data_IF_871261051223
#
_entry.id   IF_871261051223
#
_cell.length_a   1.000
_cell.length_b   1.000
_cell.length_c   1.000
_cell.angle_alpha   90.00
_cell.angle_beta   90.00
_cell.angle_gamma   90.00
#
_symmetry.space_group_name_H-M   'P 1'
#
loop_
_entity.id
_entity.type
_entity.pdbx_description
1 polymer ?
#
# COMPACT_ATOMS: atom_id res chain seq x y z
N UNK A 1 -20.68 5.50 -16.63
CA UNK A 1 -20.62 4.28 -15.55
C UNK A 1 -19.91 4.79 -14.25
N UNK A 2 -20.93 4.24 -12.98
CA UNK A 2 -20.33 4.63 -11.52
C UNK A 2 -18.88 4.20 -11.20
N UNK A 3 -18.01 5.03 -10.21
CA UNK A 3 -16.92 4.67 -9.97
C UNK A 3 -16.62 4.12 -8.37
N UNK A 4 -16.57 3.13 -8.33
CA UNK A 4 -16.19 2.57 -6.95
C UNK A 4 -14.81 2.42 -6.85
N UNK A 5 -14.61 2.52 -5.44
CA UNK A 5 -13.28 1.80 -4.87
C UNK A 5 -12.80 1.14 -3.81
N UNK A 6 -12.04 0.09 -4.05
CA UNK A 6 -11.37 -0.77 -3.73
C UNK A 6 -10.39 -0.92 -3.03
N UNK A 7 -10.03 -0.57 -1.02
CA UNK A 7 -9.35 0.04 -0.48
C UNK A 7 -8.49 -1.11 0.17
N UNK A 8 -7.53 -1.71 -0.01
CA UNK A 8 -6.58 -2.80 0.52
C UNK A 8 -6.07 -2.29 1.19
N UNK A 9 -6.53 -3.01 2.47
CA UNK A 9 -6.28 -2.97 4.20
C UNK A 9 -6.21 -4.03 5.07
N UNK A 10 -5.69 -5.01 4.09
CA UNK A 10 -5.36 -6.71 5.19
C UNK A 10 -4.18 -6.81 5.34
N UNK A 11 -2.90 -6.05 4.73
CA UNK A 11 -1.41 -6.41 5.49
C UNK A 11 -1.27 -5.93 6.81
N UNK A 12 0.05 -6.67 7.28
CA UNK A 12 0.03 -6.37 8.86
C UNK A 12 1.28 -5.72 9.09
N UNK A 13 1.77 -5.34 8.58
CA UNK A 13 2.59 -4.05 8.63
C UNK A 13 3.71 -4.19 9.20
N UNK A 14 4.38 -5.42 9.81
CA UNK A 14 5.41 -5.70 10.32
C UNK A 14 6.77 -5.16 10.77
N UNK A 15 6.82 -4.36 9.83
CA UNK A 15 8.10 -3.55 9.57
C UNK A 15 8.30 -1.89 10.32
N UNK A 16 6.72 -1.62 10.79
CA UNK A 16 6.62 -0.51 11.51
C UNK A 16 6.18 -0.76 13.15
N UNK A 17 6.65 -2.39 13.69
CA UNK A 17 6.96 -2.81 14.94
C UNK A 17 8.28 -1.77 15.78
N UNK A 18 7.96 -1.15 16.97
CA UNK A 18 7.05 -0.96 17.79
C UNK A 18 5.79 -0.20 17.66
N UNK A 19 5.19 0.41 16.55
CA UNK A 19 4.30 1.04 16.07
C UNK A 19 2.68 0.32 15.68
N UNK A 20 3.30 -0.59 15.11
CA UNK A 20 2.43 -1.44 14.68
C UNK A 20 2.40 -2.67 15.36
N UNK A 21 1.42 -3.35 15.36
CA UNK A 21 0.86 -4.44 16.19
C UNK A 21 0.40 -5.54 15.31
N UNK A 22 0.14 -6.85 15.85
CA UNK A 22 -0.97 -8.15 15.21
C UNK A 22 -2.28 -7.65 15.31
N UNK A 23 -2.82 -6.38 16.30
CA UNK A 23 -4.19 -5.87 16.70
C UNK A 23 -4.59 -4.53 15.87
N UNK A 24 -2.88 -4.09 15.24
CA UNK A 24 -2.72 -2.43 15.19
C UNK A 24 -1.89 -2.07 14.11
N UNK A 25 -2.76 -2.92 12.77
CA UNK A 25 -1.29 -2.23 11.75
C UNK A 25 -1.40 -1.44 10.86
N UNK A 26 -0.34 -1.18 10.67
CA UNK A 26 0.63 0.33 9.69
C UNK A 26 -0.57 1.10 9.20
N UNK A 27 -1.40 0.76 8.48
CA UNK A 27 -2.58 1.64 8.22
C UNK A 27 -3.58 2.36 8.78
N UNK A 28 -3.68 1.82 9.73
CA UNK A 28 -4.18 2.56 11.12
C UNK A 28 -3.70 3.25 12.04
N UNK A 29 -2.84 3.37 11.50
CA UNK A 29 -1.74 4.17 11.88
C UNK A 29 -1.26 5.92 11.61
N UNK A 30 -1.20 6.68 12.62
CA UNK A 30 -0.85 8.12 12.28
C UNK A 30 1.02 8.25 12.04
N UNK A 31 1.47 8.28 10.94
CA UNK A 31 3.02 8.31 10.91
C UNK A 31 3.49 9.90 10.19
N UNK A 32 2.67 10.61 10.14
CA UNK A 32 2.53 11.84 9.86
C UNK A 32 3.02 12.90 11.32
N UNK A 33 3.03 14.04 10.84
CA UNK A 33 2.64 14.74 12.47
C UNK A 33 1.22 15.31 12.34
N UNK A 34 0.24 15.12 11.66
CA UNK A 34 -1.02 14.44 11.97
C UNK A 34 -1.50 13.83 12.50
N UNK A 35 -2.91 13.42 13.22
CA UNK A 35 -3.27 12.48 13.90
C UNK A 35 -4.19 11.51 12.98
N UNK A 36 -4.14 12.35 11.74
CA UNK A 36 -5.16 11.47 10.55
C UNK A 36 -4.26 10.19 10.29
N UNK A 37 -5.01 8.54 9.84
CA UNK A 37 -4.31 7.52 9.41
C UNK A 37 -4.06 7.12 8.39
N UNK A 38 -3.48 6.15 8.00
CA UNK A 38 -3.13 6.04 6.88
C UNK A 38 -4.18 5.75 5.79
N UNK A 39 -5.12 4.93 6.45
CA UNK A 39 -6.30 4.49 5.83
C UNK A 39 -7.58 5.72 5.63
N UNK A 40 -7.40 6.71 6.83
CA UNK A 40 -8.49 7.60 6.46
C UNK A 40 -7.68 8.23 5.89
N UNK A 41 -6.54 8.94 5.61
CA UNK A 41 -6.24 9.65 4.14
C UNK A 41 -6.46 9.18 2.99
N UNK A 42 -5.68 7.50 2.73
CA UNK A 42 -6.31 7.50 1.64
C UNK A 42 -7.71 7.56 1.18
N UNK A 43 -8.58 6.99 2.02
CA UNK A 43 -9.98 7.27 1.67
C UNK A 43 -10.38 8.78 1.66
N UNK A 44 -10.18 9.78 2.45
CA UNK A 44 -10.58 11.32 2.31
C UNK A 44 -9.60 11.82 1.43
N UNK A 45 -8.77 11.70 0.80
CA UNK A 45 -8.24 11.70 -0.79
C UNK A 45 -9.12 11.87 -1.49
N UNK A 46 -9.97 10.92 -1.47
CA UNK A 46 -10.43 10.23 -2.90
C UNK A 46 -12.09 10.82 -2.80
N UNK A 47 -12.56 11.31 -1.74
CA UNK A 47 -14.12 11.42 -1.42
C UNK A 47 -14.64 12.56 -2.43
N UNK A 48 -14.11 13.36 -3.25
CA UNK A 48 -14.21 13.96 -4.42
C UNK A 48 -14.39 13.21 -5.62
N UNK A 49 -13.95 11.82 -5.83
CA UNK A 49 -13.96 11.08 -6.98
C UNK A 49 -15.22 9.96 -6.77
N UNK A 50 -15.25 9.32 -5.43
CA UNK A 50 -15.93 8.34 -5.27
C UNK A 50 -16.52 8.60 -4.00
N UNK A 51 -17.61 8.20 -3.83
CA UNK A 51 -19.34 8.40 -2.63
C UNK A 51 -18.63 7.40 -1.28
N UNK A 52 -18.73 7.51 -0.25
CA UNK A 52 -18.41 7.05 1.22
C UNK A 52 -19.41 5.36 0.43
N UNK A 53 -20.20 5.59 0.11
CA UNK A 53 -21.31 4.69 -0.08
C UNK A 53 -21.02 3.53 -1.08
N UNK A 54 -19.61 3.94 -1.96
CA UNK A 54 -19.28 3.34 -3.16
C UNK A 54 -17.82 2.97 -3.20
N UNK A 55 -17.26 2.73 -1.73
CA UNK A 55 -16.00 2.60 -1.48
C UNK A 55 -16.15 1.25 -0.75
N UNK A 56 -15.49 0.22 -1.21
CA UNK A 56 -15.01 -1.19 -0.07
C UNK A 56 -13.81 -1.16 0.66
N UNK A 57 -13.71 -1.69 2.06
CA UNK A 57 -12.69 -2.34 2.55
C UNK A 57 -12.12 -3.68 2.45
N UNK A 58 -11.55 -3.93 1.79
CA UNK A 58 -10.75 -5.38 2.06
C UNK A 58 -9.53 -5.85 2.91
N UNK A 59 -9.93 -6.36 4.07
CA UNK A 59 -9.60 -6.44 5.37
C UNK A 59 -9.49 -7.61 6.31
N UNK A 60 -9.09 -8.09 7.08
CA UNK A 60 -9.11 -9.04 7.95
C UNK A 60 -10.26 -8.93 9.06
N UNK A 61 -11.15 -10.17 9.25
CA UNK A 61 -12.11 -10.20 10.20
C UNK A 61 -11.46 -9.13 11.65
N UNK A 62 -10.00 -9.74 12.08
CA UNK A 62 -9.46 -8.84 13.22
C UNK A 62 -9.71 -7.85 13.35
N UNK A 63 -9.44 -6.69 12.22
CA UNK A 63 -8.94 -5.51 12.15
C UNK A 63 -10.69 -4.52 11.53
N UNK A 64 -11.86 -5.48 11.70
CA UNK A 64 -13.33 -4.93 11.60
C UNK A 64 -13.39 -3.58 12.55
N UNK A 65 -13.35 -3.49 13.65
CA UNK A 65 -13.51 -2.98 15.11
C UNK A 65 -12.49 -1.44 14.39
N UNK A 66 -11.52 -1.37 13.61
CA UNK A 66 -10.69 -0.73 13.64
C UNK A 66 -10.51 0.40 12.62
N UNK A 67 -11.81 -0.32 11.17
CA UNK A 67 -12.08 -0.01 10.15
C UNK A 67 -13.33 1.06 10.51
N UNK A 68 -14.19 0.71 11.05
CA UNK A 68 -15.99 1.02 11.56
C UNK A 68 -15.64 2.21 12.59
N UNK A 69 -14.58 1.93 13.35
CA UNK A 69 -13.91 3.33 14.18
C UNK A 69 -13.06 4.54 13.32
N UNK A 70 -12.70 3.92 12.39
CA UNK A 70 -11.67 5.22 11.35
C UNK A 70 -12.63 5.61 10.25
N UNK A 71 -12.73 4.81 9.75
CA UNK A 71 -14.39 4.93 8.55
C UNK A 71 -15.41 4.98 8.69
N UNK A 72 -15.98 5.28 9.63
CA UNK A 72 -17.16 5.90 10.16
C UNK A 72 -18.45 5.89 8.74
N UNK A 73 -18.21 6.65 7.78
CA UNK A 73 -18.60 7.00 6.72
C UNK A 73 -19.19 5.84 5.50
N UNK A 74 -18.15 4.40 5.43
CA UNK A 74 -18.13 3.65 5.08
C UNK A 74 -19.38 2.85 5.37
N UNK A 75 -20.43 2.39 4.57
CA UNK A 75 -21.21 1.43 5.10
C UNK A 75 -20.71 -0.24 5.29
N UNK A 76 -21.42 -0.70 6.72
CA UNK A 76 -20.26 -1.90 7.04
C UNK A 76 -20.80 -3.20 6.19
N UNK A 77 -21.74 -3.06 5.20
CA UNK A 77 -21.84 -4.18 3.87
C UNK A 77 -20.99 -4.12 3.03
N UNK A 78 -20.13 -2.28 3.07
CA UNK A 78 -18.75 -2.62 2.32
C UNK A 78 -17.74 -3.33 2.67
N UNK A 79 -17.73 -3.13 4.11
CA UNK A 79 -15.94 -3.61 5.07
C UNK A 79 -16.36 -5.12 4.51
N UNK A 80 -15.35 -5.70 3.69
CA UNK A 80 -15.20 -6.98 2.65
C UNK A 80 -14.11 -8.05 3.63
N UNK A 81 -14.75 -8.65 4.34
CA UNK A 81 -13.65 -9.70 5.00
C UNK A 81 -13.50 -10.79 4.73
N UNK A 82 -11.77 -10.77 3.85
CA UNK A 82 -11.10 -12.25 4.24
C UNK A 82 -10.85 -12.89 4.90
N UNK A 83 -11.26 -14.27 5.04
CA UNK A 83 -11.25 -15.10 5.76
C UNK A 83 -9.67 -15.58 6.40
N UNK A 84 -8.53 -15.87 5.26
CA UNK A 84 -7.29 -15.94 5.68
C UNK A 84 -6.57 -14.65 4.64
N UNK A 85 -5.36 -14.47 5.25
CA UNK A 85 -4.67 -13.24 4.21
C UNK A 85 -4.35 -14.46 3.16
N UNK A 86 -4.34 -13.86 1.51
CA UNK A 86 -3.97 -14.31 0.37
C UNK A 86 -3.72 -13.68 -0.69
N UNK A 87 -3.00 -12.44 -0.18
CA UNK A 87 -2.28 -12.11 -1.61
C UNK A 87 -3.55 -10.69 -2.01
N UNK A 88 -2.62 -10.30 -3.17
CA UNK A 88 -3.79 -8.91 -3.72
C UNK A 88 -4.25 -9.69 -4.63
N UNK A 89 -4.12 -10.63 -5.54
CA UNK A 89 -5.19 -11.00 -6.27
C UNK A 89 -6.81 -11.69 -5.94
N UNK A 90 -6.40 -12.77 -5.25
CA UNK A 90 -7.96 -13.12 -4.88
C UNK A 90 -8.42 -11.99 -3.41
N UNK A 91 -7.88 -11.45 -3.01
CA UNK A 91 -8.79 -10.02 -1.85
C UNK A 91 -9.27 -9.13 -3.25
N UNK A 92 -9.05 -9.06 -4.52
CA UNK A 92 -9.26 -7.76 -5.33
C UNK A 92 -11.06 -8.97 -6.09
N UNK A 93 -10.46 -9.73 -6.78
CA UNK A 93 -11.27 -10.45 -6.78
C UNK A 93 -12.55 -11.32 -6.08
N UNK A 94 -12.49 -11.19 -4.77
CA UNK A 94 -13.75 -11.13 -3.63
C UNK A 94 -13.98 -9.64 -3.55
N UNK A 95 -13.16 -8.38 -3.98
CA UNK A 95 -13.81 -7.40 -3.38
C UNK A 95 -15.00 -6.89 -4.63
N UNK A 96 -14.61 -7.46 -6.01
CA UNK A 96 -14.97 -7.49 -7.18
C UNK A 96 -16.57 -8.23 -7.22
N UNK A 97 -16.31 -9.52 -7.02
CA UNK A 97 -17.47 -10.48 -6.46
C UNK A 97 -18.52 -9.77 -5.58
N UNK A 98 -17.88 -8.92 -4.68
CA UNK A 98 -19.66 -8.48 -3.79
C UNK A 98 -19.81 -7.07 -4.01
N UNK A 99 -18.77 -6.45 -5.04
CA UNK A 99 -19.72 -5.02 -5.82
C UNK A 99 -20.22 -5.33 -7.03
N UNK A 100 -20.57 -6.73 -7.75
CA UNK A 100 -21.16 -7.26 -8.46
C UNK A 100 -23.16 -7.70 -7.70
N UNK A 101 -22.60 -7.27 -7.01
CA UNK A 101 -24.65 -8.02 -6.49
C UNK A 101 -24.91 -6.08 -6.16
N UNK A 102 -24.08 -5.28 -6.08
CA UNK A 102 -24.48 -3.77 -5.93
C UNK A 102 -24.48 -3.17 -7.68
N UNK A 103 -23.73 -3.82 -8.40
CA UNK A 103 -23.37 -3.09 -9.71
C UNK A 103 -23.34 -4.33 -10.77
N UNK A 104 -24.06 -4.10 -11.87
CA UNK A 104 -23.59 -4.86 -12.87
C UNK A 104 -22.56 -4.42 -13.74
N UNK A 105 -22.16 -3.33 -13.69
CA UNK A 105 -20.63 -3.19 -14.55
C UNK A 105 -20.14 -1.67 -13.34
N UNK A 106 -18.88 -1.54 -13.18
CA UNK A 106 -18.19 -0.02 -12.55
C UNK A 106 -17.14 0.11 -12.40
N UNK A 107 -16.97 1.05 -13.29
CA UNK A 107 -15.11 1.69 -13.07
C UNK A 107 -14.85 1.35 -11.37
N UNK A 108 -13.45 0.36 -11.21
CA UNK A 108 -13.41 0.64 -9.97
C UNK A 108 -11.52 1.02 -9.48
N UNK A 109 -11.23 1.72 -8.50
CA UNK A 109 -10.12 1.92 -8.31
C UNK A 109 -9.39 1.10 -7.14
N UNK A 110 -8.45 0.53 -7.19
CA UNK A 110 -7.96 -0.35 -6.65
C UNK A 110 -6.65 0.71 -5.38
N UNK A 111 -6.87 0.95 -4.42
CA UNK A 111 -5.86 1.41 -3.84
C UNK A 111 -5.03 0.60 -2.60
N UNK A 112 -4.11 0.51 -2.20
CA UNK A 112 -3.33 0.06 -0.95
C UNK A 112 -4.03 1.36 -0.31
N UNK A 113 -4.03 0.65 1.38
CA UNK A 113 -4.70 1.38 2.49
C UNK A 113 -3.21 2.18 2.85
N UNK A 114 -1.45 2.25 2.95
CA UNK A 114 -0.58 2.26 3.63
C UNK A 114 0.33 3.20 2.70
N UNK A 115 -0.20 4.47 1.32
CA UNK A 115 0.84 4.60 0.83
C UNK A 115 0.36 6.05 1.03
N UNK A 116 1.86 7.01 0.97
CA UNK A 116 2.04 8.44 1.31
C UNK A 116 1.35 9.63 -0.38
N UNK A 117 1.03 10.01 -0.57
CA UNK A 117 0.44 10.92 -1.70
C UNK A 117 0.55 12.62 -0.74
N UNK A 118 1.45 13.06 -1.32
CA UNK A 118 1.65 14.09 -1.21
C UNK A 118 0.86 15.70 -2.19
N UNK A 119 1.11 15.41 -3.37
CA UNK A 119 0.24 15.81 -4.48
C UNK A 119 -1.07 15.02 -4.78
N UNK A 120 -2.18 15.63 -3.84
CA UNK A 120 -3.35 14.81 -4.19
C UNK A 120 -4.49 15.26 -4.82
N UNK A 121 -4.46 16.93 -5.36
CA UNK A 121 -4.63 17.20 -6.70
C UNK A 121 -4.59 16.78 -7.89
N UNK A 122 -2.78 16.38 -8.09
CA UNK A 122 -2.19 15.61 -9.17
C UNK A 122 -2.63 14.11 -9.10
N UNK A 123 -2.86 13.70 -7.90
CA UNK A 123 -3.26 12.25 -8.16
C UNK A 123 -5.03 11.98 -8.46
N UNK A 124 -5.63 12.75 -7.76
CA UNK A 124 -7.33 12.91 -8.31
C UNK A 124 -7.59 13.25 -9.59
N UNK A 125 -6.91 14.37 -10.42
CA UNK A 125 -6.56 13.96 -12.09
C UNK A 125 -6.23 12.89 -12.90
N UNK A 126 -5.11 12.28 -12.27
CA UNK A 126 -4.71 10.88 -13.05
C UNK A 126 -5.97 10.15 -12.75
N UNK A 127 -6.40 10.25 -11.35
CA UNK A 127 -7.79 9.13 -11.27
C UNK A 127 -8.58 9.44 -12.08
N UNK A 128 -8.75 10.52 -12.32
CA UNK A 128 -10.36 11.15 -13.81
C UNK A 128 -10.03 10.74 -14.69
N UNK A 129 -8.14 10.76 -15.40
CA UNK A 129 -8.29 10.25 -16.61
C UNK A 129 -7.97 8.95 -16.39
N UNK A 130 -7.58 7.83 -15.58
CA UNK A 130 -7.68 6.56 -15.99
C UNK A 130 -8.99 5.95 -15.84
N UNK A 131 -9.91 6.38 -14.90
CA UNK A 131 -11.03 5.64 -15.07
C UNK A 131 -12.14 6.00 -16.42
N UNK A 132 -11.50 7.71 -17.11
CA UNK A 132 -11.98 7.71 -18.41
C UNK A 132 -11.90 6.92 -19.40
N UNK A 133 -10.48 6.18 -19.11
CA UNK A 133 -9.75 5.64 -20.69
C UNK A 133 -10.49 4.41 -20.26
N UNK A 134 -10.34 3.78 -18.95
CA UNK A 134 -10.88 2.54 -19.02
C UNK A 134 -12.42 1.93 -19.29
N UNK A 135 -13.19 3.03 -19.01
CA UNK A 135 -14.83 3.33 -19.51
C UNK A 135 -14.53 3.39 -21.19
N UNK A 136 -14.15 3.41 -21.93
CA UNK A 136 -13.83 3.43 -23.48
C UNK A 136 -12.87 2.47 -24.00
N UNK A 137 -12.12 1.84 -23.10
CA UNK A 137 -11.51 0.90 -23.09
C UNK A 137 -11.64 -0.70 -22.65
N UNK A 138 -11.51 -1.89 -22.79
CA UNK A 138 -11.83 -3.26 -22.38
C UNK A 138 -9.76 -3.59 -21.87
N UNK A 139 -9.80 -2.53 -20.86
CA UNK A 139 -8.03 -2.21 -20.15
C UNK A 139 -8.02 -2.63 -18.51
N UNK A 140 -7.12 -2.89 -18.63
CA UNK A 140 -6.57 -3.16 -16.94
C UNK A 140 -5.24 -1.67 -17.13
N UNK A 141 -5.79 -1.25 -16.05
CA UNK A 141 -4.55 0.11 -16.12
C UNK A 141 -3.54 -0.05 -14.00
N UNK A 142 -2.79 0.48 -14.56
CA UNK A 142 -2.03 0.49 -13.47
C UNK A 142 -1.21 2.03 -13.00
N UNK A 143 -0.83 2.52 -12.19
CA UNK A 143 0.08 3.88 -12.18
C UNK A 143 1.67 3.69 -12.14
N UNK A 144 2.28 4.09 -13.21
CA UNK A 144 3.98 3.65 -13.04
C UNK A 144 4.42 5.44 -12.35
N UNK A 145 5.28 5.10 -11.39
CA UNK A 145 6.21 6.17 -10.86
C UNK A 145 7.08 6.23 -11.03
N UNK A 146 7.82 7.68 -11.83
CA UNK A 146 9.47 7.50 -12.33
C UNK A 146 10.30 7.36 -11.21
N UNK A 147 11.04 6.08 -11.36
CA UNK A 147 11.77 5.42 -10.47
C UNK A 147 13.34 6.86 -9.71
N UNK A 148 13.45 6.97 -8.73
CA UNK A 148 14.53 8.01 -8.76
C UNK A 148 15.89 7.40 -7.35
N UNK A 149 15.60 5.97 -7.63
CA UNK A 149 17.01 5.04 -6.96
C UNK A 149 16.61 3.76 -7.53
N UNK A 150 17.64 2.82 -7.99
CA UNK A 150 17.42 1.33 -7.83
C UNK A 150 16.93 0.99 -7.05
N UNK A 151 15.29 -0.04 -6.70
CA UNK A 151 14.78 -0.54 -5.33
C UNK A 151 14.47 -1.68 -6.21
N UNK A 152 15.11 -3.14 -5.26
CA UNK A 152 14.69 -4.26 -5.21
C UNK A 152 13.14 -4.78 -4.70
N UNK A 153 12.52 -3.75 -3.69
CA UNK A 153 11.56 -4.07 -3.39
C UNK A 153 10.46 -3.38 -3.83
N UNK A 154 10.65 -2.93 -5.20
CA UNK A 154 9.24 -2.58 -6.12
C UNK A 154 9.44 -3.28 -7.37
N UNK A 155 8.04 -3.52 -8.24
CA UNK A 155 7.79 -4.09 -9.29
C UNK A 155 7.90 -3.32 -10.48
N UNK A 156 8.28 -3.24 -11.52
CA UNK A 156 8.77 -2.42 -12.89
C UNK A 156 8.09 -2.74 -13.84
N UNK A 157 7.64 -1.64 -14.68
CA UNK A 157 6.83 -1.18 -15.74
C UNK A 157 7.85 -0.62 -17.12
N UNK A 158 7.87 -1.36 -17.88
CA UNK A 158 8.28 -1.27 -18.54
C UNK A 158 7.14 -0.70 -19.78
N UNK A 159 7.23 0.61 -20.38
CA UNK A 159 6.19 1.69 -21.35
C UNK A 159 6.82 1.15 -22.19
N UNK A 160 5.66 1.07 -23.65
CA UNK A 160 5.95 1.24 -24.81
C UNK A 160 6.32 2.51 -25.78
N UNK A 161 5.85 3.55 -25.17
CA UNK A 161 6.07 4.99 -25.57
C UNK A 161 6.23 5.98 -24.21
N UNK A 162 6.45 7.11 -25.02
CA UNK A 162 6.12 8.54 -23.90
C UNK A 162 5.24 9.44 -23.53
N UNK A 163 3.64 8.62 -23.89
CA UNK A 163 2.58 9.16 -23.64
C UNK A 163 2.10 8.96 -22.25
N UNK A 164 1.49 9.83 -21.52
CA UNK A 164 0.71 9.79 -20.77
C UNK A 164 -0.14 8.45 -20.43
N UNK A 165 -0.29 7.78 -21.13
CA UNK A 165 -1.32 6.61 -20.86
C UNK A 165 -0.58 5.79 -21.96
N UNK A 166 0.30 4.77 -21.67
CA UNK A 166 1.46 4.09 -22.55
C UNK A 166 0.84 2.35 -21.91
N UNK A 167 0.67 1.67 -23.54
CA UNK A 167 0.74 0.33 -23.09
C UNK A 167 1.86 -0.27 -22.76
N UNK A 168 2.00 -1.50 -21.42
CA UNK A 168 2.61 -1.90 -21.25
C UNK A 168 3.54 -3.30 -21.84
N UNK A 169 4.95 -2.80 -22.19
CA UNK A 169 5.63 -3.69 -23.10
C UNK A 169 5.86 -5.21 -22.05
N UNK A 170 6.36 -4.68 -20.94
CA UNK A 170 6.55 -5.43 -20.01
C UNK A 170 6.63 -5.35 -18.14
N UNK A 171 6.34 -6.22 -17.88
CA UNK A 171 5.85 -5.98 -15.99
C UNK A 171 6.45 -7.06 -15.43
N UNK A 172 7.89 -6.75 -14.69
CA UNK A 172 8.55 -7.41 -13.51
C UNK A 172 8.31 -6.75 -12.01
N UNK A 173 8.11 -7.86 -11.16
CA UNK A 173 7.87 -7.97 -10.16
C UNK A 173 9.35 -8.81 -9.52
N UNK A 174 9.64 -7.30 -8.20
CA UNK A 174 10.81 -7.24 -7.75
C UNK A 174 12.01 -8.22 -8.37
N UNK A 175 12.59 -7.56 -9.08
CA UNK A 175 14.35 -7.44 -9.40
C UNK A 175 14.98 -7.30 -8.55
N UNK A 176 16.35 -8.18 -8.94
CA UNK A 176 17.74 -7.98 -7.99
C UNK A 176 18.19 -6.75 -8.36
N UNK A 177 18.47 -6.28 -7.33
CA UNK A 177 19.20 -5.08 -7.05
C UNK A 177 20.32 -4.39 -8.61
N UNK A 178 20.93 -5.75 -9.35
CA UNK A 178 21.38 -5.16 -10.69
C UNK A 178 20.46 -4.86 -11.32
N UNK A 179 19.64 -5.66 -11.93
CA UNK A 179 18.72 -5.53 -12.87
C UNK A 179 17.74 -4.42 -12.47
N UNK A 180 17.55 -3.98 -11.22
CA UNK A 180 17.18 -2.93 -10.75
C UNK A 180 18.13 -1.36 -11.69
N UNK A 181 19.18 -1.38 -11.24
CA UNK A 181 19.94 -0.21 -12.20
C UNK A 181 20.11 -0.32 -13.10
N UNK A 182 19.69 -1.60 -14.19
CA UNK A 182 19.74 -1.61 -15.51
C UNK A 182 18.41 -0.73 -16.07
N UNK A 183 17.46 -1.13 -14.90
CA UNK A 183 15.92 -0.34 -15.14
C UNK A 183 15.97 0.89 -15.22
N UNK A 184 16.51 1.57 -14.31
CA UNK A 184 16.88 3.25 -13.64
C UNK A 184 17.51 3.67 -14.87
N UNK A 185 18.75 3.36 -15.26
CA UNK A 185 19.68 3.81 -16.72
C UNK A 185 19.23 3.45 -17.93
N UNK A 186 18.06 2.89 -18.10
CA UNK A 186 17.08 2.68 -19.27
C UNK A 186 17.02 3.97 -19.89
N UNK A 187 15.90 4.22 -18.15
CA UNK A 187 14.96 5.80 -18.18
C UNK A 187 13.77 5.19 -19.14
N UNK A 188 13.40 4.46 -19.40
CA UNK A 188 12.39 3.33 -20.12
C UNK A 188 11.43 2.26 -18.89
N UNK A 189 11.50 2.83 -17.77
CA UNK A 189 11.00 1.95 -16.81
C UNK A 189 9.87 2.70 -15.70
N UNK A 190 9.11 2.45 -15.34
CA UNK A 190 8.85 3.01 -13.89
C UNK A 190 8.39 1.82 -12.63
N UNK A 191 8.67 2.18 -11.77
CA UNK A 191 7.50 1.96 -10.62
C UNK A 191 6.00 1.50 -10.63
N UNK A 192 5.70 -0.08 -10.06
CA UNK A 192 4.13 -0.13 -9.94
C UNK A 192 4.01 0.59 -8.91
N UNK A 193 2.93 1.36 -9.09
CA UNK A 193 3.04 1.91 -7.75
C UNK A 193 1.67 0.88 -6.94
N UNK A 194 1.56 -0.21 -7.62
CA UNK A 194 0.33 -1.08 -6.72
C UNK A 194 -0.96 -0.43 -6.76
N UNK A 195 -0.86 0.21 -7.71
CA UNK A 195 -2.59 0.80 -8.01
C UNK A 195 -3.17 0.39 -9.39
N UNK A 196 -4.47 0.20 -9.09
CA UNK A 196 -5.14 -0.73 -10.17
C UNK A 196 -6.69 0.55 -10.94
N UNK A 197 -6.93 0.32 -12.10
CA UNK A 197 -8.26 0.67 -12.61
C UNK A 197 -8.51 0.12 -13.74
N UNK A 198 -9.94 -0.46 -13.48
CA UNK A 198 -10.48 -1.12 -14.51
C UNK A 198 -11.55 -1.18 -14.73
N UNK A 199 -12.27 -1.53 -15.20
CA UNK A 199 -14.34 -2.06 -14.98
C UNK A 199 -14.55 -3.38 -14.70
N UNK A 200 -15.55 -3.70 -13.81
CA UNK A 200 -15.10 -4.54 -13.56
C UNK A 200 -15.77 -6.13 -14.17
N UNK A 201 -16.58 -5.69 -15.77
CA UNK A 201 -16.12 -6.65 -16.64
C UNK A 201 -14.78 -7.08 -16.91
N UNK A 202 -13.88 -6.00 -17.12
CA UNK A 202 -12.99 -6.64 -17.59
C UNK A 202 -11.58 -7.52 -17.20
N UNK A 203 -11.83 -7.00 -16.11
CA UNK A 203 -11.12 -7.48 -14.81
C UNK A 203 -11.65 -9.21 -14.29
N UNK A 204 -12.89 -9.32 -14.56
CA UNK A 204 -14.06 -10.49 -14.28
C UNK A 204 -13.10 -11.51 -15.59
N UNK A 205 -13.01 -10.46 -17.10
CA UNK A 205 -12.37 -11.50 -18.04
C UNK A 205 -11.15 -11.93 -17.71
N UNK A 206 -10.16 -10.80 -17.01
CA UNK A 206 -8.70 -11.33 -16.95
C UNK A 206 -8.89 -12.46 -15.78
N UNK A 207 -9.65 -12.60 -14.51
CA UNK A 207 -9.77 -13.32 -13.60
C UNK A 207 -9.81 -14.98 -14.33
N UNK A 208 -10.71 -14.58 -15.21
CA UNK A 208 -11.73 -15.92 -16.02
C UNK A 208 -10.33 -16.34 -17.06
N UNK A 209 -9.92 -15.53 -17.42
CA UNK A 209 -8.99 -16.07 -18.48
C UNK A 209 -7.55 -16.66 -17.98
N UNK A 210 -6.77 -15.91 -16.64
CA UNK A 210 -5.42 -16.01 -16.45
C UNK A 210 -5.48 -16.58 -15.12
N UNK A 211 -6.57 -17.05 -14.54
CA UNK A 211 -6.93 -17.60 -12.93
C UNK A 211 -8.32 -18.17 -12.66
N UNK A 212 -8.36 -19.29 -14.09
CA UNK A 212 -9.50 -19.65 -14.01
C UNK A 212 -10.43 -20.70 -13.18
N UNK A 213 -9.20 -21.56 -12.05
CA UNK A 213 -9.55 -22.25 -11.44
C UNK A 213 -9.98 -21.68 -10.19
N UNK A 214 -9.37 -20.43 -9.23
CA UNK A 214 -9.79 -19.46 -8.64
C UNK A 214 -11.19 -18.66 -9.10
N UNK A 215 -11.12 -18.36 -10.04
CA UNK A 215 -12.43 -17.54 -10.67
C UNK A 215 -13.46 -18.58 -10.34
N UNK A 216 -13.49 -19.20 -10.60
CA UNK A 216 -14.87 -20.55 -10.89
C UNK A 216 -15.12 -20.63 -9.14
N UNK A 217 -14.39 -20.97 -8.06
CA UNK A 217 -14.42 -21.31 -7.14
C UNK A 217 -15.14 -20.03 -6.36
N UNK A 218 -14.72 -18.77 -6.17
CA UNK A 218 -15.27 -17.66 -5.99
C UNK A 218 -16.50 -17.24 -6.66
N UNK A 219 -16.98 -16.99 -7.90
CA UNK A 219 -17.96 -17.25 -8.37
C UNK A 219 -18.66 -18.75 -7.93
N UNK A 220 -18.97 -19.36 -7.61
CA UNK A 220 -19.48 -20.46 -6.96
C UNK A 220 -20.04 -20.24 -5.68
N UNK A 221 -18.72 -19.76 -4.93
CA UNK A 221 -19.33 -19.28 -3.24
C UNK A 221 -18.32 -18.69 -3.01
N UNK A 222 -18.44 -17.52 -2.28
CA UNK A 222 -17.22 -16.62 -1.62
C UNK A 222 -16.66 -17.40 -0.11
N UNK A 223 -17.37 -18.36 0.48
CA UNK A 223 -16.86 -19.37 1.47
C UNK A 223 -15.71 -20.14 0.86
N UNK A 224 -15.33 -20.67 -0.59
CA UNK A 224 -14.47 -20.80 -1.33
C UNK A 224 -13.03 -20.04 -0.93
N UNK A 225 -12.77 -18.66 -0.29
CA UNK A 225 -12.33 -18.08 -0.60
C UNK A 225 -10.65 -18.70 0.08
N UNK A 226 -11.12 -19.61 1.53
CA UNK A 226 -9.91 -20.24 2.02
C UNK A 226 -9.08 -20.93 0.97
N UNK A 227 -9.80 -21.48 0.00
CA UNK A 227 -9.13 -22.56 -0.82
C UNK A 227 -8.54 -21.79 -2.28
N UNK A 228 -8.52 -20.73 -2.11
CA UNK A 228 -7.96 -20.33 -3.41
C UNK A 228 -6.34 -20.07 -3.10
N UNK A 229 -5.77 -20.02 -4.05
CA UNK A 229 -3.99 -20.27 -4.02
C UNK A 229 -3.88 -18.06 -3.49
N UNK A 230 -2.92 -18.37 -2.88
CA UNK A 230 -2.46 -16.93 -2.46
C UNK A 230 -1.38 -16.31 -3.73
N UNK A 231 -1.68 -15.64 -4.38
CA UNK A 231 -0.95 -15.03 -5.31
C UNK A 231 -1.07 -13.62 -5.55
N UNK A 232 -0.11 -12.48 -5.71
CA UNK A 232 -0.52 -10.96 -5.89
C UNK A 232 -1.42 -11.10 -7.73
N UNK A 233 -1.97 -9.89 -7.58
CA UNK A 233 -2.28 -9.59 -9.15
C UNK A 233 -1.42 -9.13 -10.23
N UNK A 234 0.09 -9.26 -9.77
CA UNK A 234 1.06 -8.58 -10.79
C UNK A 234 1.31 -10.11 -10.82
N UNK A 235 1.52 -10.89 -10.58
CA UNK A 235 2.45 -12.85 -10.66
C UNK A 235 0.60 -13.62 -11.70
N UNK A 236 -0.45 -13.01 -10.87
CA UNK A 236 -2.09 -13.49 -11.25
C UNK A 236 -2.45 -13.20 -12.97
N UNK A 237 -2.06 -11.94 -12.91
CA UNK A 237 -2.30 -11.35 -14.19
C UNK A 237 -1.89 -10.26 -14.86
N UNK A 238 -1.31 -9.37 -14.21
CA UNK A 238 -0.67 -8.29 -14.72
C UNK A 238 0.57 -8.80 -15.24
N UNK A 239 1.27 -9.48 -15.29
CA UNK A 239 2.54 -10.23 -16.23
C UNK A 239 2.23 -11.02 -17.19
N UNK A 240 0.80 -11.01 -17.45
CA UNK A 240 0.01 -12.61 -18.62
C UNK A 240 -0.34 -11.78 -19.69
N UNK A 241 -0.93 -10.65 -18.65
CA UNK A 241 -2.65 -9.99 -19.61
C UNK A 241 -1.62 -8.72 -20.67
N UNK A 242 -2.27 -9.00 -21.97
CA UNK A 242 -1.87 -8.30 -23.00
C UNK A 242 -2.68 -7.06 -23.30
N UNK A 243 -3.54 -6.30 -22.30
CA UNK A 243 -4.42 -4.87 -22.57
C UNK A 243 -4.22 -4.38 -21.21
N UNK A 244 -3.00 -4.49 -20.98
CA UNK A 244 -2.21 -3.68 -19.32
C UNK A 244 -1.90 -2.65 -19.98
N UNK A 245 -2.10 -1.29 -19.41
CA UNK A 245 -1.33 -0.13 -20.01
C UNK A 245 -1.20 0.58 -18.33
N UNK A 246 0.22 1.75 -18.82
CA UNK A 246 0.34 2.41 -17.62
C UNK A 246 -0.20 3.72 -17.61
N UNK A 247 -0.61 4.79 -16.52
CA UNK A 247 -0.28 6.02 -16.41
C UNK A 247 0.86 6.44 -15.80
N UNK A 248 1.28 7.68 -16.79
CA UNK A 248 2.26 7.96 -15.59
C UNK A 248 2.10 8.80 -14.35
N UNK A 249 2.53 8.98 -12.69
CA UNK A 249 1.95 9.66 -11.72
C UNK A 249 3.18 10.10 -11.45
N UNK A 250 2.99 11.56 -11.12
CA UNK A 250 3.85 12.89 -10.72
C UNK A 250 3.35 13.36 -9.48
N UNK A 251 3.48 12.45 -8.32
CA UNK A 251 2.41 13.40 -7.05
C UNK A 251 3.00 13.01 -6.06
N UNK A 252 4.22 12.88 -5.99
CA UNK A 252 5.38 12.33 -4.75
C UNK A 252 4.66 11.26 -3.87
N UNK A 253 4.85 10.36 -4.89
CA UNK A 253 4.44 8.75 -3.99
C UNK A 253 5.41 8.67 -3.45
N UNK A 254 5.43 7.95 -1.88
CA UNK A 254 5.92 6.58 -1.29
C UNK A 254 5.10 5.68 -0.65
N UNK A 255 5.22 4.03 -0.93
CA UNK A 255 4.90 3.21 -0.52
C UNK A 255 4.81 2.96 0.81
N UNK A 256 6.59 3.80 2.07
CA UNK A 256 6.04 3.72 3.63
C UNK A 256 6.29 2.68 3.69
N UNK A 257 7.80 1.99 3.09
CA UNK A 257 7.86 0.60 3.47
C UNK A 257 8.82 0.21 4.65
N UNK A 258 9.63 1.26 5.20
CA UNK A 258 9.95 1.28 6.45
C UNK A 258 10.24 2.55 7.31
N UNK A 259 10.94 2.20 8.10
CA UNK A 259 11.13 3.47 9.38
C UNK A 259 12.11 4.62 8.66
N UNK A 260 12.70 4.13 7.53
CA UNK A 260 13.50 5.48 6.65
C UNK A 260 12.43 6.40 6.09
N UNK A 261 11.66 5.50 5.70
CA UNK A 261 10.36 6.29 5.13
C UNK A 261 10.06 7.61 5.80
N UNK A 262 9.88 7.92 7.25
CA UNK A 262 9.26 9.34 7.88
C UNK A 262 10.68 10.03 7.51
N UNK A 263 11.85 9.98 7.37
CA UNK A 263 12.62 10.74 6.76
C UNK A 263 11.90 11.87 5.25
N UNK A 264 11.50 10.92 4.38
CA UNK A 264 11.08 11.69 3.18
C UNK A 264 9.44 12.25 3.46
N UNK A 265 8.50 11.51 4.24
CA UNK A 265 7.76 11.95 4.68
C UNK A 265 7.50 13.76 5.36
N UNK A 266 8.39 13.39 6.73
CA UNK A 266 7.96 14.55 7.67
C UNK A 266 9.82 15.93 7.31
N UNK A 267 10.36 15.35 6.65
CA UNK A 267 11.46 16.28 5.91
C UNK A 267 12.85 15.53 7.45
N UNK A 268 13.90 16.91 7.53
CA UNK A 268 14.41 16.79 8.38
C UNK A 268 15.93 17.36 8.59
N UNK A 269 16.19 18.15 9.91
CA UNK A 269 16.88 18.98 10.35
C UNK A 269 17.94 19.05 9.47
N UNK A 270 19.34 19.91 9.91
CA UNK A 270 20.42 20.77 9.20
C UNK A 270 21.57 19.41 9.96
N UNK A 271 21.04 19.04 10.50
CA UNK A 271 21.79 17.42 11.19
C UNK A 271 21.41 16.21 10.55
N UNK A 272 20.13 16.40 9.37
CA UNK A 272 19.68 14.77 8.46
C UNK A 272 18.66 14.45 9.60
N UNK A 273 18.47 14.91 11.04
CA UNK A 273 17.59 14.38 11.62
C UNK A 273 15.98 14.50 11.40
N UNK A 274 15.22 13.31 12.06
CA UNK A 274 13.59 13.68 11.75
C UNK A 274 13.17 13.38 12.69
N UNK A 275 12.77 14.34 13.88
CA UNK A 275 12.22 14.37 15.41
C UNK A 275 11.15 14.56 14.95
N UNK A 276 10.00 13.55 15.41
CA UNK A 276 8.54 13.17 15.61
C UNK A 276 8.24 12.84 17.24
N UNK A 277 8.74 13.56 17.76
CA UNK A 277 8.66 13.85 19.48
C UNK A 277 9.24 15.17 19.66
N UNK A 278 8.35 15.77 20.29
CA UNK A 278 8.88 17.63 20.43
C UNK A 278 9.42 17.56 21.82
N UNK A 279 9.48 16.37 22.81
CA UNK A 279 10.43 16.77 24.14
C UNK A 279 11.70 15.72 23.69
N UNK A 280 12.30 16.07 22.85
CA UNK A 280 13.59 15.50 22.33
C UNK A 280 14.94 16.39 22.25
N UNK A 281 15.74 15.94 22.85
CA UNK A 281 17.40 16.41 22.69
C UNK A 281 18.01 15.69 22.75
N UNK A 282 19.26 16.13 21.46
CA UNK A 282 20.20 15.63 20.94
C UNK A 282 21.53 16.34 20.97
N UNK A 283 22.73 15.94 21.08
CA UNK A 283 23.61 16.30 21.24
C UNK A 283 25.09 15.36 20.45
N UNK A 284 25.23 16.16 19.75
CA UNK A 284 26.30 15.52 18.36
C UNK A 284 25.84 14.74 17.57
N UNK A 285 24.95 14.44 17.12
CA UNK A 285 23.99 13.23 16.73
C UNK A 285 23.47 13.64 15.16
N UNK A 286 23.47 12.80 14.14
CA UNK A 286 23.58 13.09 12.97
C UNK A 286 22.33 12.07 12.13
N UNK A 287 21.47 12.26 10.82
CA UNK A 287 20.96 10.96 10.86
C UNK A 287 19.96 10.21 11.74
N UNK A 288 19.34 10.60 12.77
CA UNK A 288 18.60 10.11 14.10
C UNK A 288 17.26 10.70 13.76
N UNK A 289 16.58 8.81 13.38
CA UNK A 289 14.56 9.15 13.39
C UNK A 289 14.34 9.04 15.09
N UNK A 290 13.80 10.01 15.35
CA UNK A 290 12.47 9.82 16.47
C UNK A 290 11.17 9.71 16.54
N UNK A 291 10.70 8.75 16.50
CA UNK A 291 9.24 8.93 16.87
C UNK A 291 9.06 8.00 17.64
N UNK A 292 8.57 9.09 19.16
CA UNK A 292 7.26 9.05 20.14
C UNK A 292 6.25 9.19 20.15
N UNK A 293 5.68 9.38 22.01
CA UNK A 293 4.19 9.37 22.06
C UNK A 293 4.44 11.06 22.66
N UNK A 294 5.39 11.80 22.71
CA UNK A 294 4.90 13.48 23.32
C UNK A 294 5.41 13.20 24.80
N UNK A 295 5.05 11.75 25.47
CA UNK A 295 4.61 11.69 26.94
C UNK A 295 6.46 11.55 27.98
N UNK A 296 7.05 11.13 27.26
CA UNK A 296 8.71 11.20 27.95
C UNK A 296 9.90 11.82 26.98
N UNK A 297 10.80 12.53 27.35
CA UNK A 297 11.80 13.09 26.96
C UNK A 297 12.54 12.38 27.14
N UNK A 298 12.82 12.31 25.36
CA UNK A 298 13.99 10.99 24.79
C UNK A 298 15.47 12.37 24.25
N UNK A 299 16.30 11.78 25.37
CA UNK A 299 17.43 12.42 24.97
C UNK A 299 18.68 11.53 24.28
N UNK A 300 19.70 11.96 23.50
CA UNK A 300 20.94 11.05 22.85
C UNK A 300 22.09 12.09 22.79
N UNK A 301 23.25 10.97 22.79
CA UNK A 301 24.27 11.79 22.85
C UNK A 301 25.52 10.85 22.09
N UNK A 302 25.91 11.57 20.53
CA UNK A 302 26.61 10.61 19.80
C UNK A 302 26.51 9.60 18.62
N UNK A 303 24.68 9.65 18.69
CA UNK A 303 24.08 8.94 17.83
C UNK A 303 24.71 9.23 16.42
N UNK A 304 24.62 8.32 15.32
CA UNK A 304 24.91 7.95 14.49
C UNK A 304 24.09 7.14 13.30
N UNK A 305 23.07 7.05 12.64
CA UNK A 305 22.30 6.19 11.53
C UNK A 305 21.18 5.29 12.81
N UNK A 306 20.77 6.11 13.48
CA UNK A 306 19.60 5.27 14.02
C UNK A 306 18.31 5.87 14.28
N UNK A 307 17.48 4.98 14.05
CA UNK A 307 16.06 4.83 14.45
C UNK A 307 15.37 4.84 16.05
N UNK A 308 14.96 5.51 16.84
CA UNK A 308 14.03 5.43 17.91
C UNK A 308 12.77 5.87 18.01
N UNK A 309 11.84 4.24 18.15
CA UNK A 309 10.83 4.63 18.27
C UNK A 309 10.24 4.24 19.36
N UNK A 310 9.68 5.35 20.51
CA UNK A 310 8.70 5.31 21.88
C UNK A 310 7.21 4.53 21.76
N UNK A 311 6.76 3.61 22.27
CA UNK A 311 5.64 3.40 22.35
C UNK A 311 5.28 3.67 23.95
N UNK A 312 3.91 3.10 24.56
CA UNK A 312 3.74 3.47 26.09
C UNK A 312 4.28 1.95 26.24
N UNK A 313 4.76 1.16 25.88
CA UNK A 313 5.16 -0.01 26.52
C UNK A 313 6.51 -0.48 25.82
N UNK A 314 7.31 -0.22 24.61
CA UNK A 314 8.17 -0.92 24.14
C UNK A 314 9.18 0.74 23.48
N UNK A 315 10.14 0.41 23.55
CA UNK A 315 11.43 0.97 22.74
C UNK A 315 12.04 0.46 21.97
N UNK A 316 11.85 0.63 20.24
CA UNK A 316 13.01 0.31 19.51
C UNK A 316 13.73 0.87 19.25
N UNK A 317 15.21 0.40 19.24
CA UNK A 317 16.47 1.59 19.13
C UNK A 317 17.29 0.22 18.07
N UNK A 318 17.31 0.93 16.53
CA UNK A 318 17.84 0.17 15.48
C UNK A 318 18.95 1.06 14.87
N UNK A 319 19.59 0.13 14.62
CA UNK A 319 20.48 0.72 13.22
C UNK A 319 19.51 1.29 11.80
N UNK A 320 19.70 2.24 11.58
CA UNK A 320 19.12 2.45 10.02
C UNK A 320 19.23 1.40 8.67
N UNK A 321 20.46 0.93 8.72
CA UNK A 321 20.70 -0.06 7.93
C UNK A 321 20.22 -1.52 7.84
N UNK A 322 20.06 -2.09 9.13
CA UNK A 322 19.24 -3.17 9.70
C UNK A 322 18.14 -3.16 9.92
N UNK A 323 17.48 -2.17 9.36
CA UNK A 323 15.69 -2.17 9.32
C UNK A 323 15.16 -3.03 8.91
N UNK A 324 15.19 -3.89 7.95
CA UNK A 324 14.66 -5.54 7.34
C UNK A 324 14.86 -6.47 8.27
N UNK A 325 15.74 -6.02 9.28
CA UNK A 325 15.68 -7.39 10.22
C UNK A 325 14.83 -7.14 11.56
N UNK A 326 13.99 -6.19 11.67
CA UNK A 326 12.62 -6.02 12.63
C UNK A 326 11.78 -7.51 12.37
N UNK A 327 11.38 -8.23 11.25
CA UNK A 327 11.14 -9.82 11.31
C UNK A 327 11.90 -10.38 11.86
N UNK A 328 13.23 -10.00 12.16
CA UNK A 328 13.97 -11.28 12.89
C UNK A 328 13.49 -10.74 14.31
N UNK A 329 13.69 -9.74 14.70
CA UNK A 329 13.37 -9.20 16.28
C UNK A 329 11.83 -9.86 16.29
N UNK A 330 11.00 -9.83 15.90
CA UNK A 330 9.49 -9.83 15.83
C UNK A 330 9.30 -11.95 15.99
N UNK A 331 9.81 -12.03 15.41
CA UNK A 331 10.40 -13.82 15.56
C UNK A 331 10.58 -13.74 16.80
N UNK A 332 11.72 -13.27 17.21
CA UNK A 332 12.28 -13.53 18.86
C UNK A 332 11.72 -13.12 19.71
N UNK A 333 10.66 -12.12 19.88
CA UNK A 333 9.91 -11.65 20.99
C UNK A 333 9.07 -12.83 21.06
N UNK A 334 8.20 -13.58 20.26
CA UNK A 334 7.62 -14.10 19.83
C UNK A 334 8.30 -15.98 20.47
N UNK A 335 9.32 -16.42 20.48
CA UNK A 335 10.10 -17.26 20.59
C UNK A 335 9.99 -17.10 22.17
N UNK A 336 10.25 -15.88 23.02
CA UNK A 336 10.20 -15.51 24.42
C UNK A 336 9.18 -15.44 24.62
N UNK A 337 8.19 -16.25 24.05
CA UNK A 337 6.65 -15.48 24.74
C UNK A 337 6.20 -14.28 25.19
N UNK A 338 6.84 -13.26 24.73
CA UNK A 338 6.37 -11.54 25.20
C UNK A 338 5.14 -11.42 23.96
N UNK A 339 4.35 -12.13 23.92
CA UNK A 339 3.26 -11.89 22.65
C UNK A 339 2.52 -10.40 22.91
N UNK A 340 2.77 -10.12 23.98
CA UNK A 340 1.86 -9.02 24.43
C UNK A 340 2.15 -7.76 24.06
N UNK A 341 3.89 -7.83 23.60
CA UNK A 341 4.29 -6.69 22.58
C UNK A 341 4.77 -6.61 21.40
N UNK A 342 3.72 -7.77 20.61
CA UNK A 342 3.51 -8.03 19.05
C UNK A 342 1.92 -7.49 18.37
#
# INVERSE_FOLDING_TARGET
MKTIALIMAGGKGERFYPASRNLLPKQFLSLGADSETMIQKTVNRIRDLVSPQDIFVLTNKNYLSLVKEQLKDVPTENIVLESLSKNTAPAIELGVEIAKRKYDDAKVIVLPSDHIIKDEVEFRRILKVATQFVENNESILTIGIKPTEPNDGYGYIKISDDQEISKVAEFKEKPTIEVAKQYVESGNYLWNAGMFIFTIKSIDNAFKKYMSNQHMLLTESLDNFAKVESISIDYGIMEKADNVYCIKGDFAWDDVGSWNALKRINGEDENQNTILNDKTVLVNSTNVTIKGTNKKLITGVGLKDIVIVETDDVILVANKNELSDIKKLTAKIKEKQLNEYL
#
